data_IF_464247997608
#
_entry.id   IF_464247997608
#
_cell.length_a   1.000
_cell.length_b   1.000
_cell.length_c   1.000
_cell.angle_alpha   90.00
_cell.angle_beta   90.00
_cell.angle_gamma   90.00
#
_symmetry.space_group_name_H-M   'P 1'
#
loop_
_entity.id
_entity.type
_entity.pdbx_description
1 polymer ?
#
# COMPACT_ATOMS: atom_id res chain seq x y z
N UNK A 1 16.13 -3.38 -3.33
CA UNK A 1 14.46 -3.70 -3.19
C UNK A 1 13.59 -3.28 -4.17
N UNK A 2 13.73 -3.83 -4.66
CA UNK A 2 12.81 -3.21 -6.49
C UNK A 2 11.33 -3.50 -6.17
N UNK A 3 9.99 -2.03 -6.21
CA UNK A 3 8.65 -2.34 -6.14
C UNK A 3 8.07 -2.33 -6.97
N UNK A 4 7.20 -3.12 -7.39
CA UNK A 4 6.33 -3.44 -8.71
C UNK A 4 4.80 -2.81 -8.59
N UNK A 5 4.39 -1.99 -9.11
CA UNK A 5 2.95 -1.51 -8.89
C UNK A 5 2.34 -1.91 -10.07
N UNK A 6 1.42 -3.08 -10.11
CA UNK A 6 0.72 -3.79 -10.62
C UNK A 6 -0.86 -3.45 -10.69
N UNK A 7 -1.43 -2.54 -11.68
CA UNK A 7 -2.63 -2.02 -11.78
C UNK A 7 -3.81 -3.50 -11.75
N UNK A 8 -4.83 -3.39 -10.89
CA UNK A 8 -5.85 -4.10 -10.79
C UNK A 8 -7.27 -3.42 -10.44
N UNK A 9 -8.09 -4.09 -10.70
CA UNK A 9 -9.77 -3.69 -9.99
C UNK A 9 -9.63 -4.28 -8.62
N UNK A 10 -10.35 -3.11 -7.79
CA UNK A 10 -10.21 -3.61 -6.60
C UNK A 10 -11.85 -3.86 -6.55
N UNK A 11 -12.75 -4.46 -6.39
CA UNK A 11 -14.19 -4.29 -6.05
C UNK A 11 -14.40 -4.10 -4.91
N UNK A 12 -14.00 -3.01 -4.54
CA UNK A 12 -14.57 -1.94 -3.10
C UNK A 12 -15.67 -1.63 -3.23
N UNK A 13 -16.92 -2.19 -3.83
CA UNK A 13 -18.44 -1.49 -3.78
C UNK A 13 -18.41 -0.25 -4.74
N UNK A 14 -17.54 0.85 -4.76
CA UNK A 14 -17.78 1.91 -5.22
C UNK A 14 -17.89 2.05 -7.17
N UNK A 15 -18.23 2.43 -7.98
CA UNK A 15 -18.21 2.69 -9.34
C UNK A 15 -16.38 3.03 -9.84
N UNK A 16 -15.54 3.67 -8.87
CA UNK A 16 -14.32 3.50 -9.38
C UNK A 16 -13.48 2.27 -8.66
N UNK A 17 -13.63 1.33 -8.96
CA UNK A 17 -12.84 -0.11 -8.59
C UNK A 17 -11.50 0.29 -9.05
N UNK A 18 -10.36 1.15 -9.36
CA UNK A 18 -9.14 1.55 -9.36
C UNK A 18 -8.49 1.30 -8.32
N UNK A 19 -7.27 -0.22 -8.35
CA UNK A 19 -6.79 0.01 -7.12
C UNK A 19 -5.04 -0.55 -7.90
N UNK A 20 -4.08 -0.49 -7.14
CA UNK A 20 -2.99 -1.04 -7.33
C UNK A 20 -2.30 -2.42 -6.46
N UNK A 21 -1.48 -3.31 -7.07
CA UNK A 21 -1.33 -4.45 -5.96
C UNK A 21 0.04 -4.06 -5.77
N UNK A 22 0.61 -3.75 -5.03
CA UNK A 22 1.79 -3.58 -4.39
C UNK A 22 3.18 -4.58 -4.23
N UNK A 23 3.78 -4.97 -5.06
CA UNK A 23 4.66 -6.50 -5.01
C UNK A 23 6.64 -5.54 -4.47
N UNK A 24 6.80 -6.33 -3.41
CA UNK A 24 8.43 -6.21 -3.19
C UNK A 24 9.00 -7.27 -3.37
N UNK A 25 10.06 -7.38 -4.18
CA UNK A 25 11.08 -8.58 -4.89
C UNK A 25 10.21 -9.97 -5.23
N UNK A 26 9.16 -9.19 -5.91
CA UNK A 26 8.06 -10.19 -6.32
C UNK A 26 7.30 -10.82 -5.86
N UNK A 27 7.03 -10.34 -4.54
CA UNK A 27 6.33 -11.02 -3.22
C UNK A 27 5.03 -9.60 -3.01
N UNK A 28 3.90 -10.13 -3.07
CA UNK A 28 2.86 -9.27 -2.58
C UNK A 28 2.85 -8.92 -1.17
N UNK A 29 2.95 -7.28 -0.62
CA UNK A 29 3.05 -6.43 0.09
C UNK A 29 2.22 -5.88 0.51
N UNK A 30 1.27 -5.13 -0.43
CA UNK A 30 0.14 -4.01 -0.21
C UNK A 30 -0.93 -4.11 -1.37
N UNK A 31 -2.12 -3.92 -0.62
CA UNK A 31 -3.06 -3.41 -1.57
C UNK A 31 -3.63 -1.87 -1.74
N UNK A 32 -3.19 -1.03 -2.65
CA UNK A 32 -3.90 -0.06 -2.82
C UNK A 32 -5.16 0.12 -3.27
N UNK A 33 -5.82 1.23 -2.93
CA UNK A 33 -7.50 1.66 -3.47
C UNK A 33 -7.32 3.00 -3.78
N UNK A 34 -7.77 3.88 -5.09
CA UNK A 34 -7.90 5.49 -5.26
C UNK A 34 -9.55 5.12 -4.59
N UNK A 35 -9.44 6.31 -3.67
CA UNK A 35 -10.87 7.05 -3.49
C UNK A 35 -11.11 8.15 -4.42
N UNK A 36 -12.56 7.47 -4.95
CA UNK A 36 -13.18 8.22 -5.84
C UNK A 36 -14.02 9.43 -5.03
N UNK A 37 -14.65 10.14 -5.95
CA UNK A 37 -15.27 11.29 -5.63
C UNK A 37 -16.11 11.31 -4.79
N UNK A 38 -16.40 10.14 -4.18
CA UNK A 38 -17.75 9.45 -3.39
C UNK A 38 -17.16 10.16 -2.04
N UNK A 39 -16.00 10.02 -1.58
CA UNK A 39 -15.09 10.46 0.07
C UNK A 39 -14.64 12.17 -0.31
N UNK A 40 -15.63 12.98 -1.24
CA UNK A 40 -15.68 14.73 -0.82
C UNK A 40 -13.79 15.22 -0.47
N UNK A 41 -13.72 14.98 0.75
CA UNK A 41 -12.59 15.47 1.02
C UNK A 41 -10.96 14.62 1.49
N UNK A 42 -11.43 13.28 0.66
CA UNK A 42 -10.64 12.20 0.59
C UNK A 42 -10.40 11.98 -0.94
N UNK A 43 -11.13 12.61 -2.01
CA UNK A 43 -10.91 12.12 -3.68
C UNK A 43 -10.11 12.18 -4.36
N UNK A 44 -9.36 11.31 -4.61
CA UNK A 44 -8.05 11.29 -5.39
C UNK A 44 -7.15 10.42 -4.61
N UNK A 45 -7.28 10.39 -3.23
CA UNK A 45 -6.25 9.92 -2.69
C UNK A 45 -6.39 8.49 -2.15
N UNK A 46 -4.54 7.54 -2.75
CA UNK A 46 -4.53 6.50 -2.71
C UNK A 46 -4.71 6.03 -0.81
N UNK A 47 -5.58 4.80 -0.60
CA UNK A 47 -5.49 4.49 0.47
C UNK A 47 -4.86 2.63 0.68
N UNK A 48 -4.34 2.84 1.79
CA UNK A 48 -3.92 1.22 1.54
C UNK A 48 -5.00 0.93 2.67
N UNK A 49 -5.56 -0.66 1.84
CA UNK A 49 -7.16 -1.44 2.10
C UNK A 49 -5.89 -2.47 2.96
N UNK A 50 -4.85 -3.16 2.88
CA UNK A 50 -4.52 -4.16 3.16
C UNK A 50 -3.05 -3.90 2.72
N UNK A 51 -1.87 -4.36 4.23
CA UNK A 51 -0.41 -4.57 4.22
C UNK A 51 -0.36 -6.51 4.62
N UNK A 52 0.46 -6.85 4.10
CA UNK A 52 0.77 -8.25 4.27
C UNK A 52 2.55 -8.36 5.02
N UNK A 53 2.61 -8.98 5.61
CA UNK A 53 4.23 -9.39 6.59
C UNK A 53 3.91 -8.29 7.49
N UNK A 54 5.17 -7.35 7.45
CA UNK A 54 5.43 -6.55 8.37
C UNK A 54 4.38 -4.86 8.15
N UNK A 55 3.95 -5.07 7.10
CA UNK A 55 2.97 -3.83 6.95
C UNK A 55 1.59 -4.47 7.57
N UNK A 56 0.99 -5.83 7.41
CA UNK A 56 -0.17 -6.43 8.28
C UNK A 56 -0.82 -5.57 9.31
N UNK A 57 0.42 -5.32 10.44
CA UNK A 57 0.26 -4.58 11.53
C UNK A 57 0.43 -3.44 11.59
N UNK A 58 0.27 -2.35 10.95
CA UNK A 58 0.21 -1.53 10.50
C UNK A 58 -1.18 -0.28 10.10
N UNK A 59 -1.30 0.60 10.54
CA UNK A 59 -2.64 1.58 10.53
C UNK A 59 -2.55 1.37 9.37
N UNK A 60 -4.10 1.53 8.66
CA UNK A 60 -4.69 2.40 7.27
C UNK A 60 -3.93 3.67 6.82
N UNK A 61 -3.26 3.69 6.33
CA UNK A 61 -2.51 5.11 5.45
C UNK A 61 -3.19 5.52 4.04
N UNK A 62 -3.37 7.04 4.08
CA UNK A 62 -3.54 7.71 2.91
C UNK A 62 -2.53 8.57 2.45
N UNK A 63 -2.40 8.53 1.20
CA UNK A 63 -1.13 8.83 0.41
C UNK A 63 -1.79 9.54 -0.96
N UNK A 64 -1.46 10.75 -0.58
CA UNK A 64 -1.49 11.75 -2.30
C UNK A 64 -1.34 11.50 -3.80
N UNK A 65 -0.16 10.33 -3.78
CA UNK A 65 0.22 9.93 -4.54
C UNK A 65 0.95 8.83 -4.15
N UNK A 66 1.24 7.88 -5.44
CA UNK A 66 1.83 7.07 -6.00
C UNK A 66 3.19 6.61 -5.19
N UNK A 67 4.00 8.07 -5.27
CA UNK A 67 5.35 8.17 -5.32
C UNK A 67 5.69 8.17 -3.63
N UNK A 68 4.63 8.91 -2.77
CA UNK A 68 4.63 9.00 -1.47
C UNK A 68 4.23 7.27 -0.64
N UNK A 69 3.07 6.49 -1.59
CA UNK A 69 3.12 5.51 -0.92
C UNK A 69 4.22 4.36 -1.59
N UNK A 70 5.06 4.19 -2.37
CA UNK A 70 6.30 3.49 -2.56
C UNK A 70 7.40 3.57 -1.26
N UNK A 71 7.49 4.95 -1.05
CA UNK A 71 8.97 5.29 -0.30
C UNK A 71 8.46 4.94 1.24
N UNK A 72 6.70 5.41 1.45
CA UNK A 72 6.23 4.76 2.62
C UNK A 72 6.84 3.03 2.97
N UNK A 73 6.19 2.31 1.69
CA UNK A 73 6.25 1.04 1.59
C UNK A 73 7.75 0.64 2.38
N UNK A 74 8.73 1.40 1.07
CA UNK A 74 10.01 1.56 0.79
C UNK A 74 10.91 0.65 2.39
N UNK A 75 10.41 1.93 3.05
CA UNK A 75 10.62 2.33 4.34
C UNK A 75 10.31 1.50 5.53
N UNK A 76 9.36 0.96 5.48
CA UNK A 76 9.19 0.23 5.95
C UNK A 76 9.63 -1.53 5.97
N UNK A 77 10.00 -1.75 4.55
CA UNK A 77 10.19 -2.81 4.45
C UNK A 77 11.58 -2.97 4.35
N UNK A 78 11.83 -1.87 4.52
CA UNK A 78 13.91 -1.64 4.47
C UNK A 78 13.99 -2.42 6.20
N UNK A 79 14.87 -3.31 6.02
CA UNK A 79 15.26 -4.53 6.71
C UNK A 79 15.41 -3.57 8.47
N UNK A 80 14.57 -3.64 8.95
CA UNK A 80 14.51 -2.74 10.98
C UNK A 80 16.08 -3.87 10.57
N UNK A 81 16.80 -2.88 11.20
CA UNK A 81 18.48 -2.86 11.79
C UNK A 81 18.12 -3.36 13.12
N UNK A 82 17.07 -4.09 13.55
CA UNK A 82 16.77 -4.60 15.10
C UNK A 82 17.57 -5.60 15.17
N UNK A 83 18.75 -5.88 15.71
CA UNK A 83 19.23 -7.19 16.08
C UNK A 83 18.32 -8.28 16.26
N UNK A 84 17.93 -9.54 15.43
CA UNK A 84 17.22 -10.51 15.58
C UNK A 84 18.22 -11.09 17.23
N UNK A 85 17.54 -10.64 18.08
CA UNK A 85 17.44 -11.30 19.59
C UNK A 85 17.58 -12.73 19.20
N UNK A 86 19.03 -13.72 19.10
CA UNK A 86 18.55 -15.05 19.58
C UNK A 86 18.03 -15.33 20.44
N UNK A 87 17.80 -16.81 20.32
CA UNK A 87 16.65 -17.50 21.30
C UNK A 87 17.54 -17.93 22.80
#
# INVERSE_FOLDING_TARGET
MDLTLQPVRVRTGSEDERGLLVFADGALVAVLVCLSDVHEEDAGLWFLETGFGSLASLQPAKFTDLDAAEAWIRRRLAPDLRPRRPP
#
